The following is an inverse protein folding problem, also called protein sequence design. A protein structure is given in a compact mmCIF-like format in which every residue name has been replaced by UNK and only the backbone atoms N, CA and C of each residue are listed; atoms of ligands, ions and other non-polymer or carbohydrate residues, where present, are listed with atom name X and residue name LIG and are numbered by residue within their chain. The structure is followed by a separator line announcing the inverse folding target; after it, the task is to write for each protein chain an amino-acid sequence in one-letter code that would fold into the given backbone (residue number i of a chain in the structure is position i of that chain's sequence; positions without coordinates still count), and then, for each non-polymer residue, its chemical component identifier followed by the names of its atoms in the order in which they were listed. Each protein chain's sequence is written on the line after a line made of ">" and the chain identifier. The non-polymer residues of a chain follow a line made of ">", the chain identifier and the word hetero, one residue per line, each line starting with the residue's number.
data_IF_606053784302
#
_entry.id   IF_606053784302
#
_cell.length_a   1.000
_cell.length_b   1.000
_cell.length_c   1.000
_cell.angle_alpha   90.00
_cell.angle_beta   90.00
_cell.angle_gamma   90.00
#
_symmetry.space_group_name_H-M   'P 1'
#
loop_
_entity.id
_entity.type
_entity.pdbx_description
1 polymer ?
#
# COMPACT_ATOMS: atom_id res chain seq x y z
N UNK A 1 -55.58 49.36 -27.70
CA UNK A 1 -55.87 50.46 -27.04
C UNK A 1 -55.84 49.97 -25.93
N UNK A 2 -54.73 50.01 -24.69
CA UNK A 2 -53.82 51.93 -24.36
C UNK A 2 -52.63 51.79 -23.95
N UNK A 3 -51.36 51.79 -24.15
CA UNK A 3 -50.09 52.02 -23.36
C UNK A 3 -50.52 52.56 -22.15
N UNK A 4 -49.55 52.32 -21.18
CA UNK A 4 -48.89 53.48 -20.03
C UNK A 4 -48.01 52.57 -19.64
N UNK A 5 -46.44 53.01 -20.47
CA UNK A 5 -45.05 52.88 -19.50
C UNK A 5 -45.15 53.81 -18.10
N UNK A 6 -43.94 53.69 -17.50
CA UNK A 6 -43.20 54.38 -16.66
C UNK A 6 -43.18 54.04 -15.09
N UNK A 7 -42.84 53.60 -14.35
CA UNK A 7 -41.35 54.29 -13.90
C UNK A 7 -40.33 53.28 -12.87
N UNK A 8 -38.87 53.29 -13.56
CA UNK A 8 -38.22 52.53 -13.12
C UNK A 8 -37.13 53.89 -12.28
N UNK A 9 -37.00 53.57 -11.25
CA UNK A 9 -35.84 54.30 -9.94
C UNK A 9 -36.36 54.36 -8.89
N UNK A 10 -35.31 53.80 -7.21
CA UNK A 10 -35.26 53.92 -6.16
C UNK A 10 -36.07 52.59 -5.52
N UNK A 11 -34.53 51.61 -5.35
CA UNK A 11 -33.63 51.97 -3.74
C UNK A 11 -33.72 52.44 -2.64
N UNK A 12 -34.14 51.81 -2.05
CA UNK A 12 -33.36 51.64 -0.65
C UNK A 12 -34.12 50.83 0.01
N UNK A 13 -33.57 49.49 0.66
CA UNK A 13 -32.65 49.32 1.81
C UNK A 13 -33.55 49.21 2.83
N UNK A 14 -34.12 48.36 3.71
CA UNK A 14 -34.29 47.66 5.15
C UNK A 14 -34.10 46.11 5.30
N UNK A 15 -33.15 46.18 5.92
CA UNK A 15 -32.64 44.94 6.90
C UNK A 15 -34.16 44.74 8.01
N UNK A 16 -34.47 43.60 8.04
CA UNK A 16 -34.60 42.87 9.67
C UNK A 16 -35.31 41.74 9.50
N UNK A 17 -35.16 40.63 9.32
CA UNK A 17 -35.70 39.09 9.34
C UNK A 17 -35.01 38.08 9.79
N UNK A 18 -34.52 37.20 10.47
CA UNK A 18 -34.19 36.00 11.16
C UNK A 18 -34.45 34.83 10.52
N UNK A 19 -33.25 34.57 9.79
CA UNK A 19 -33.70 33.31 9.05
C UNK A 19 -31.79 32.20 9.35
N UNK A 20 -31.43 32.00 10.23
CA UNK A 20 -30.38 31.62 10.49
C UNK A 20 -30.62 29.84 10.38
N UNK A 21 -30.83 29.80 8.87
CA UNK A 21 -30.32 28.39 8.36
C UNK A 21 -29.08 28.20 8.12
N UNK A 22 -28.20 28.07 9.08
CA UNK A 22 -26.99 27.54 9.03
C UNK A 22 -26.75 26.00 8.53
N UNK A 23 -26.43 26.25 7.21
CA UNK A 23 -26.21 24.94 6.64
C UNK A 23 -24.88 24.73 6.77
N UNK A 24 -24.54 23.84 7.51
CA UNK A 24 -23.73 22.74 8.07
C UNK A 24 -23.47 22.30 7.13
N UNK A 25 -23.04 22.98 5.85
CA UNK A 25 -21.65 21.75 5.32
C UNK A 25 -20.35 21.59 6.02
N UNK A 26 -20.85 20.58 7.20
CA UNK A 26 -19.68 19.59 7.19
C UNK A 26 -19.13 19.65 6.57
N UNK A 27 -17.79 20.03 5.86
CA UNK A 27 -16.55 19.05 5.36
C UNK A 27 -16.15 18.25 6.47
N UNK A 28 -16.36 16.98 6.00
CA UNK A 28 -16.82 15.85 6.84
C UNK A 28 -14.70 15.42 6.41
N UNK A 29 -14.04 17.13 7.11
CA UNK A 29 -12.33 16.60 7.02
C UNK A 29 -12.80 15.34 7.68
N UNK A 30 -12.26 14.51 7.21
CA UNK A 30 -12.07 13.02 7.90
C UNK A 30 -10.40 12.91 7.96
N UNK A 31 -11.08 14.09 9.64
CA UNK A 31 -9.36 13.75 10.79
C UNK A 31 -9.58 12.30 10.91
N UNK A 32 -8.53 11.72 10.45
CA UNK A 32 -7.86 10.25 10.86
C UNK A 32 -8.06 10.51 12.41
N UNK A 33 -8.87 9.55 12.90
CA UNK A 33 -9.12 9.62 14.33
C UNK A 33 -7.56 8.65 14.78
N UNK A 34 -6.75 9.60 15.26
CA UNK A 34 -5.82 9.57 16.05
C UNK A 34 -5.89 8.08 16.76
N UNK A 35 -5.36 7.26 17.18
CA UNK A 35 -5.27 6.21 17.77
C UNK A 35 -4.06 5.73 18.18
N UNK A 36 -3.93 6.05 19.75
CA UNK A 36 -2.55 5.82 19.93
C UNK A 36 -2.09 4.26 20.18
N UNK A 37 -3.08 3.23 19.93
CA UNK A 37 -2.72 1.89 19.79
C UNK A 37 -2.27 1.32 18.81
N UNK A 38 -2.96 2.42 17.66
CA UNK A 38 -2.76 1.88 16.09
C UNK A 38 -0.66 1.68 15.33
N UNK A 39 -0.20 2.92 16.49
CA UNK A 39 1.43 3.14 15.88
C UNK A 39 2.24 1.73 16.18
N UNK A 40 2.37 1.28 17.43
CA UNK A 40 2.98 0.25 17.67
C UNK A 40 2.80 -0.87 17.22
N UNK A 41 0.95 -1.23 16.65
CA UNK A 41 0.70 -2.44 15.89
C UNK A 41 1.25 -1.83 13.99
N UNK A 42 1.59 -0.71 13.69
CA UNK A 42 1.55 -0.61 12.65
C UNK A 42 3.58 -1.26 12.46
N UNK A 43 3.96 -0.15 12.96
CA UNK A 43 5.30 -0.49 13.25
C UNK A 43 5.51 -1.92 13.62
N UNK A 44 4.90 -3.29 14.22
CA UNK A 44 5.22 -4.31 14.38
C UNK A 44 4.78 -4.93 13.01
N UNK A 45 3.93 -4.43 12.46
CA UNK A 45 3.37 -5.21 11.37
C UNK A 45 4.34 -4.72 9.91
N UNK A 46 5.27 -3.58 9.84
CA UNK A 46 5.74 -3.13 9.26
C UNK A 46 7.15 -3.98 9.28
N UNK A 47 7.70 -4.00 10.69
CA UNK A 47 9.09 -5.42 11.08
C UNK A 47 8.87 -6.12 10.44
N UNK A 48 7.70 -7.00 10.27
CA UNK A 48 7.82 -8.37 10.18
C UNK A 48 7.71 -8.35 8.21
N UNK A 49 6.82 -7.32 7.47
CA UNK A 49 6.74 -7.05 6.16
C UNK A 49 8.00 -7.14 5.64
N UNK A 50 8.75 -6.19 6.28
CA UNK A 50 10.08 -5.60 6.39
C UNK A 50 10.94 -7.03 6.21
N UNK A 51 10.90 -7.85 6.74
CA UNK A 51 11.65 -9.17 6.97
C UNK A 51 11.31 -10.01 5.76
N UNK A 52 10.64 -10.51 5.46
CA UNK A 52 10.25 -10.76 4.02
C UNK A 52 10.74 -10.24 2.96
N UNK A 53 10.42 -8.64 2.78
CA UNK A 53 10.81 -8.47 1.68
C UNK A 53 12.62 -8.12 1.69
N UNK A 54 13.46 -8.25 2.57
CA UNK A 54 14.45 -7.94 2.81
C UNK A 54 14.99 -9.40 2.67
N UNK A 55 14.91 -10.18 3.42
CA UNK A 55 15.04 -12.05 2.85
C UNK A 55 15.04 -12.19 1.51
N UNK A 56 14.02 -11.85 1.09
CA UNK A 56 13.65 -12.47 -0.33
C UNK A 56 14.90 -11.63 -1.43
N UNK A 57 14.71 -10.62 -1.30
CA UNK A 57 15.86 -9.93 -1.82
C UNK A 57 17.41 -10.25 -1.95
N UNK A 58 17.90 -10.60 -0.43
CA UNK A 58 19.33 -11.26 -0.37
C UNK A 58 19.48 -12.71 -0.68
N UNK A 59 18.07 -13.27 -0.84
CA UNK A 59 18.21 -14.76 -1.23
C UNK A 59 18.33 -14.23 -2.99
N UNK A 60 17.45 -13.75 -3.66
CA UNK A 60 17.85 -13.48 -4.96
C UNK A 60 18.54 -12.97 -5.44
N UNK A 61 19.68 -12.25 -4.48
CA UNK A 61 21.22 -10.91 -5.13
C UNK A 61 21.88 -12.40 -5.05
N UNK A 62 22.16 -13.47 -3.86
CA UNK A 62 23.01 -14.51 -3.72
C UNK A 62 22.58 -15.42 -5.23
N UNK A 63 21.27 -15.41 -5.81
CA UNK A 63 21.48 -16.44 -6.88
C UNK A 63 21.54 -15.94 -8.17
N UNK A 64 21.24 -14.84 -8.40
CA UNK A 64 21.26 -14.15 -9.67
C UNK A 64 22.81 -14.39 -10.23
N UNK A 65 23.95 -14.22 -9.80
CA UNK A 65 25.31 -14.36 -10.24
C UNK A 65 25.46 -15.94 -10.91
N UNK A 66 25.00 -16.70 -10.31
CA UNK A 66 24.82 -17.74 -10.94
C UNK A 66 23.85 -18.40 -12.21
N UNK A 67 23.05 -17.76 -12.10
CA UNK A 67 21.83 -18.05 -13.20
C UNK A 67 22.70 -16.96 -14.58
N UNK A 68 23.14 -17.54 -15.53
CA UNK A 68 23.41 -17.05 -16.76
C UNK A 68 22.62 -16.68 -17.75
N UNK A 69 21.13 -16.63 -17.56
CA UNK A 69 20.50 -16.59 -18.95
C UNK A 69 18.86 -16.01 -18.10
N UNK A 70 19.18 -15.20 -16.79
CA UNK A 70 17.99 -14.39 -16.10
C UNK A 70 17.30 -13.16 -16.71
N UNK A 71 16.81 -12.99 -17.69
CA UNK A 71 15.90 -11.76 -18.31
C UNK A 71 15.56 -11.64 -16.95
N UNK A 72 15.39 -11.74 -15.27
CA UNK A 72 14.30 -11.34 -14.33
C UNK A 72 14.55 -10.12 -14.04
N UNK A 73 16.24 -9.75 -13.85
CA UNK A 73 15.84 -8.23 -13.00
C UNK A 73 18.23 -7.66 -13.81
N UNK A 74 18.02 -6.41 -13.86
CA UNK A 74 19.21 -5.71 -14.31
C UNK A 74 19.64 -5.34 -12.65
N UNK A 75 21.47 -6.22 -12.52
CA UNK A 75 21.84 -6.03 -11.15
C UNK A 75 21.87 -4.48 -10.31
N UNK A 76 21.98 -3.30 -11.20
CA UNK A 76 21.45 -1.83 -11.25
C UNK A 76 20.58 -1.96 -10.05
N UNK A 77 18.90 -2.59 -9.95
CA UNK A 77 18.47 -2.17 -8.99
C UNK A 77 18.73 -2.54 -7.99
N UNK A 78 19.94 -3.64 -7.42
CA UNK A 78 20.31 -3.92 -6.56
C UNK A 78 21.11 -3.22 -5.82
N UNK A 79 21.91 -2.21 -6.66
CA UNK A 79 23.11 -1.21 -6.55
C UNK A 79 21.98 -0.41 -6.07
N UNK A 80 21.13 0.36 -6.56
CA UNK A 80 20.19 1.48 -6.41
C UNK A 80 19.60 1.16 -5.07
N UNK A 81 19.58 -0.20 -4.85
CA UNK A 81 19.06 -0.53 -3.18
C UNK A 81 20.00 -0.28 -2.15
N UNK A 82 20.80 -0.86 -2.40
CA UNK A 82 22.31 -0.19 -1.13
C UNK A 82 22.76 1.28 -1.15
N UNK A 83 22.85 2.34 -2.61
CA UNK A 83 22.78 3.69 -2.44
C UNK A 83 21.35 3.99 -1.58
N UNK A 84 20.45 3.79 -1.14
CA UNK A 84 18.85 4.04 -0.28
C UNK A 84 19.52 4.13 0.46
N UNK A 85 19.68 5.55 1.34
CA UNK A 85 20.00 5.99 2.98
C UNK A 85 18.62 5.81 3.48
N UNK A 86 17.21 6.19 3.09
CA UNK A 86 16.31 6.28 3.83
C UNK A 86 15.35 4.89 4.15
N UNK A 87 14.76 4.82 5.46
CA UNK A 87 14.45 3.85 5.70
C UNK A 87 13.37 3.36 4.62
N UNK A 88 12.36 4.25 4.40
CA UNK A 88 10.87 4.55 3.47
C UNK A 88 11.28 4.13 1.72
N UNK A 89 12.52 4.77 1.79
CA UNK A 89 12.95 4.37 0.46
C UNK A 89 13.51 3.49 -0.07
N UNK A 90 14.12 2.73 1.17
CA UNK A 90 14.70 1.44 0.95
C UNK A 90 13.94 0.58 0.48
N UNK A 91 12.99 0.44 1.44
CA UNK A 91 11.56 -0.81 1.71
C UNK A 91 10.84 -0.53 0.39
N UNK A 92 10.73 0.76 0.19
CA UNK A 92 9.55 0.82 -1.37
C UNK A 92 10.73 0.47 -2.37
N UNK A 93 11.82 0.74 -2.99
CA UNK A 93 12.73 -0.42 -4.02
C UNK A 93 12.68 -1.50 -3.50
N UNK A 94 12.80 -2.07 -2.24
CA UNK A 94 12.81 -3.76 -2.32
C UNK A 94 11.17 -4.07 -2.61
N UNK A 95 10.12 -3.54 -2.05
CA UNK A 95 8.92 -3.99 -2.81
C UNK A 95 8.98 -3.65 -4.08
N UNK A 96 9.26 -2.92 -4.62
CA UNK A 96 9.01 -2.80 -6.12
C UNK A 96 9.95 -4.40 -7.07
N UNK A 97 11.25 -4.36 -6.77
CA UNK A 97 12.31 -5.49 -6.70
C UNK A 97 11.44 -6.33 -6.72
N UNK A 98 10.44 -6.96 -5.33
CA UNK A 98 10.10 -8.40 -4.95
C UNK A 98 8.89 -8.40 -5.89
N UNK A 99 8.17 -7.60 -5.71
CA UNK A 99 7.08 -7.54 -6.87
C UNK A 99 7.24 -7.91 -8.20
N UNK A 100 8.64 -7.07 -8.92
CA UNK A 100 9.64 -7.45 -10.50
C UNK A 100 10.00 -8.94 -10.50
N UNK A 101 10.47 -9.90 -9.55
CA UNK A 101 10.98 -10.97 -9.21
C UNK A 101 9.56 -12.04 -9.67
N UNK A 102 8.30 -11.24 -8.86
CA UNK A 102 7.50 -12.21 -9.02
C UNK A 102 6.22 -12.08 -10.22
N UNK A 103 6.71 -10.81 -10.99
CA UNK A 103 6.05 -10.53 -11.93
C UNK A 103 5.50 -11.54 -12.92
N UNK A 104 5.81 -12.67 -13.25
CA UNK A 104 5.47 -13.49 -14.16
C UNK A 104 4.15 -14.82 -13.64
N UNK A 105 4.72 -14.47 -12.33
CA UNK A 105 3.78 -15.11 -11.45
C UNK A 105 2.24 -14.43 -11.38
N UNK A 106 2.76 -13.23 -11.42
CA UNK A 106 1.18 -12.04 -11.23
C UNK A 106 0.76 -12.69 -12.81
N UNK A 107 1.33 -12.33 -13.10
CA UNK A 107 0.90 -12.26 -14.85
C UNK A 107 0.45 -13.99 -15.42
N UNK A 108 0.51 -14.63 -14.75
CA UNK A 108 0.24 -16.31 -14.83
C UNK A 108 1.56 -17.05 -15.77
N UNK A 109 2.11 -16.60 -16.50
CA UNK A 109 3.24 -16.57 -17.50
C UNK A 109 4.75 -17.88 -16.88
N UNK A 110 4.93 -18.60 -17.50
CA UNK A 110 6.06 -19.60 -16.52
C UNK A 110 7.08 -18.82 -16.04
N UNK A 111 7.28 -18.97 -14.61
CA UNK A 111 8.48 -18.68 -13.76
C UNK A 111 9.80 -18.76 -15.05
N UNK A 112 10.66 -17.96 -14.36
CA UNK A 112 11.90 -17.62 -14.78
C UNK A 112 12.83 -18.68 -13.91
N UNK A 113 14.46 -19.01 -14.33
CA UNK A 113 15.19 -19.49 -13.23
C UNK A 113 15.34 -18.54 -11.52
N UNK A 114 15.27 -18.06 -11.85
CA UNK A 114 15.39 -16.97 -10.44
C UNK A 114 13.97 -17.10 -9.31
N UNK A 115 12.87 -16.66 -10.32
CA UNK A 115 11.46 -16.71 -9.57
C UNK A 115 11.76 -18.30 -8.73
N UNK A 116 11.82 -19.31 -9.76
CA UNK A 116 11.83 -20.76 -9.41
C UNK A 116 12.78 -21.10 -8.24
N UNK A 117 13.92 -20.83 -7.99
CA UNK A 117 15.00 -20.78 -6.78
C UNK A 117 14.25 -20.34 -5.94
N UNK A 118 14.29 -18.71 -5.44
CA UNK A 118 13.65 -18.20 -4.65
C UNK A 118 12.42 -18.22 -3.92
N UNK A 119 11.34 -18.61 -5.14
CA UNK A 119 9.86 -18.93 -4.53
C UNK A 119 9.28 -19.74 -3.17
N UNK A 120 10.46 -21.27 -3.13
CA UNK A 120 10.14 -21.79 -2.01
C UNK A 120 10.65 -21.64 -0.84
N UNK A 121 11.71 -20.51 -0.54
CA UNK A 121 11.87 -19.94 0.47
C UNK A 121 11.18 -18.71 0.75
N UNK A 122 11.03 -17.67 0.08
CA UNK A 122 10.08 -16.43 -0.01
C UNK A 122 8.54 -17.41 0.58
N UNK A 123 7.91 -18.39 0.08
CA UNK A 123 6.38 -18.45 -0.05
C UNK A 123 6.32 -19.16 1.98
N UNK A 124 7.75 -19.73 2.23
CA UNK A 124 7.96 -20.12 3.96
C UNK A 124 7.86 -18.82 4.45
N UNK A 125 9.01 -17.69 4.29
CA UNK A 125 9.09 -16.44 4.49
C UNK A 125 7.52 -15.88 4.85
N UNK A 126 6.86 -15.46 3.94
CA UNK A 126 5.38 -15.30 3.62
C UNK A 126 4.23 -16.01 4.37
N UNK A 127 4.36 -17.28 4.66
CA UNK A 127 3.41 -17.77 5.84
C UNK A 127 3.68 -17.43 7.17
N UNK A 128 5.34 -17.31 7.36
CA UNK A 128 5.98 -17.28 8.71
C UNK A 128 5.43 -15.75 9.12
N UNK A 129 5.24 -14.40 8.00
CA UNK A 129 4.58 -13.72 8.52
C UNK A 129 3.33 -13.47 8.44
N UNK A 130 2.65 -14.39 8.12
CA UNK A 130 1.06 -14.28 8.23
C UNK A 130 0.60 -15.18 9.48
N UNK A 131 1.51 -15.64 9.85
CA UNK A 131 1.58 -16.08 11.54
C UNK A 131 1.91 -15.25 12.89
N UNK A 132 3.04 -14.88 12.10
CA UNK A 132 3.03 -14.03 13.30
C UNK A 132 2.41 -11.97 13.17
N UNK A 133 2.11 -12.17 12.15
CA UNK A 133 1.15 -10.70 12.03
C UNK A 133 0.00 -10.96 12.63
N UNK A 134 -1.02 -12.15 12.83
CA UNK A 134 -2.31 -12.45 13.91
C UNK A 134 -2.34 -11.62 15.30
N UNK A 135 -0.90 -12.52 15.82
CA UNK A 135 -1.21 -11.78 17.26
C UNK A 135 -1.52 -10.10 17.58
N UNK A 136 -0.18 -9.41 16.77
CA UNK A 136 -0.73 -7.80 16.71
C UNK A 136 -2.06 -7.50 16.52
N UNK A 137 -2.57 -7.86 15.45
CA UNK A 137 -4.11 -7.57 15.43
C UNK A 137 -4.83 -7.85 15.89
N UNK A 138 -4.65 -8.99 16.25
CA UNK A 138 -5.91 -9.57 17.28
C UNK A 138 -6.01 -8.57 18.62
N UNK A 139 -4.53 -8.66 19.33
CA UNK A 139 -4.80 -7.77 20.26
C UNK A 139 -4.88 -6.14 20.55
N UNK A 140 -5.18 -5.46 18.89
CA UNK A 140 -5.24 -4.22 18.58
C UNK A 140 -6.53 -4.16 18.42
N UNK A 141 -7.50 -5.21 17.88
CA UNK A 141 -8.55 -5.57 17.37
C UNK A 141 -9.59 -5.45 19.03
N UNK A 142 -9.12 -5.94 19.90
CA UNK A 142 -9.65 -6.28 21.18
C UNK A 142 -9.18 -5.35 22.04
N UNK A 143 -8.34 -4.56 21.90
CA UNK A 143 -7.99 -3.31 22.67
C UNK A 143 -8.65 -2.01 21.81
N UNK A 144 -8.86 -2.13 20.82
CA UNK A 144 -9.88 -0.95 20.06
C UNK A 144 -11.43 -1.52 19.87
N UNK A 145 -11.86 -2.47 20.63
CA UNK A 145 -13.27 -2.82 20.63
C UNK A 145 -13.68 -2.85 19.31
N UNK A 146 -12.59 -2.98 18.35
CA UNK A 146 -13.34 -3.43 16.97
C UNK A 146 -13.44 -5.16 16.97
N UNK A 147 -14.12 -5.35 15.64
CA UNK A 147 -14.56 -6.92 15.18
C UNK A 147 -14.44 -7.05 13.62
N UNK A 148 -13.17 -7.53 13.18
CA UNK A 148 -12.95 -7.83 11.98
C UNK A 148 -12.45 -9.30 12.00
N UNK A 149 -13.76 -9.95 12.01
CA UNK A 149 -13.44 -11.60 11.98
C UNK A 149 -12.55 -12.54 10.02
N UNK A 150 -13.11 -11.57 9.72
CA UNK A 150 -13.01 -11.77 8.13
C UNK A 150 -11.68 -11.63 7.99
N UNK A 151 -10.63 -10.46 8.68
CA UNK A 151 -9.11 -10.16 8.30
C UNK A 151 -8.25 -11.25 9.03
N UNK A 152 -9.08 -11.47 10.28
CA UNK A 152 -8.28 -12.98 10.79
C UNK A 152 -8.37 -14.14 10.53
N UNK A 153 -9.53 -14.69 10.06
CA UNK A 153 -9.83 -15.49 9.14
C UNK A 153 -8.86 -15.66 7.91
N UNK A 154 -8.52 -14.50 7.39
CA UNK A 154 -7.86 -14.52 5.80
C UNK A 154 -6.40 -14.68 6.89
N UNK A 155 -5.99 -14.66 7.46
CA UNK A 155 -4.71 -13.80 7.82
C UNK A 155 -4.09 -15.32 8.13
N UNK A 156 -5.15 -16.53 8.97
CA UNK A 156 -5.06 -17.57 9.30
C UNK A 156 -5.06 -18.41 8.23
N UNK A 157 -5.64 -18.46 7.53
CA UNK A 157 -5.69 -18.61 6.18
C UNK A 157 -4.55 -19.06 5.12
N UNK A 158 -4.11 -17.58 4.90
CA UNK A 158 -3.05 -17.17 4.48
C UNK A 158 -1.66 -17.78 4.72
N UNK A 159 -1.36 -17.97 6.40
CA UNK A 159 -0.56 -18.52 6.98
C UNK A 159 -0.19 -19.87 6.82
N UNK A 160 -1.42 -21.01 6.41
CA UNK A 160 -1.32 -22.68 5.98
C UNK A 160 -1.57 -22.53 4.19
N UNK A 161 -1.60 -21.25 3.49
CA UNK A 161 -1.74 -21.33 1.96
C UNK A 161 -0.05 -21.98 1.76
N UNK A 162 -0.27 -23.15 0.55
CA UNK A 162 0.69 -24.13 0.04
C UNK A 162 1.17 -23.52 -1.40
N UNK A 163 0.05 -22.70 -1.69
CA UNK A 163 -0.03 -22.42 -3.33
C UNK A 163 0.77 -21.15 -3.48
N UNK A 164 1.41 -20.95 -4.31
CA UNK A 164 2.00 -19.35 -5.14
C UNK A 164 0.85 -18.12 -5.01
N UNK A 165 -0.48 -18.01 -4.86
CA UNK A 165 -1.33 -17.88 -4.48
C UNK A 165 -0.93 -16.68 -2.91
N UNK A 166 0.09 -17.25 -2.18
CA UNK A 166 0.66 -16.55 -0.77
C UNK A 166 0.69 -15.23 -1.17
N UNK A 167 1.68 -15.22 -2.37
CA UNK A 167 2.60 -14.24 -2.65
C UNK A 167 2.14 -12.97 -3.27
N UNK A 168 0.60 -13.21 -3.79
CA UNK A 168 -0.03 -11.79 -4.25
C UNK A 168 -0.50 -11.65 -3.01
N UNK A 169 -1.19 -12.57 -2.54
CA UNK A 169 -1.62 -11.92 -1.11
C UNK A 169 -1.07 -11.33 0.05
N UNK A 170 0.25 -10.99 -0.16
CA UNK A 170 1.14 -11.02 0.73
C UNK A 170 1.23 -9.40 -0.11
N UNK A 171 1.58 -8.82 -1.36
CA UNK A 171 1.77 -8.24 -2.41
C UNK A 171 0.85 -6.90 -1.71
N UNK A 172 -0.58 -7.64 -1.62
CA UNK A 172 -1.75 -6.94 -1.55
C UNK A 172 -2.21 -6.63 0.25
N UNK A 173 -1.39 -6.85 1.17
CA UNK A 173 -1.68 -7.16 2.09
C UNK A 173 -1.59 -5.42 2.60
N UNK A 174 -0.93 -4.64 2.55
CA UNK A 174 -0.50 -3.78 2.99
C UNK A 174 -2.06 -2.47 2.63
N UNK A 175 -2.82 -2.84 1.59
CA UNK A 175 -3.53 -2.25 1.07
C UNK A 175 -4.80 -2.99 1.88
N UNK A 176 -5.02 -3.99 1.55
CA UNK A 176 -5.91 -4.79 2.51
C UNK A 176 -6.19 -4.11 3.38
N UNK A 177 -5.16 -4.40 4.05
CA UNK A 177 -5.09 -4.01 5.85
C UNK A 177 -5.67 -2.31 6.01
N UNK A 178 -4.66 -1.58 5.25
CA UNK A 178 -5.40 -0.10 5.39
C UNK A 178 -6.46 0.45 5.29
N UNK A 179 -7.53 -0.59 4.11
CA UNK A 179 -9.26 -0.59 3.41
C UNK A 179 -10.09 -0.90 4.80
N UNK A 180 -9.48 -2.00 5.06
CA UNK A 180 -10.32 -2.40 6.81
C UNK A 180 -9.74 -2.09 8.36
N UNK A 181 -8.71 -1.40 7.96
CA UNK A 181 -8.03 -0.90 9.54
C UNK A 181 -7.53 0.09 9.30
N UNK A 182 -8.28 1.55 8.65
CA UNK A 182 -7.44 3.13 8.37
C UNK A 182 -6.59 3.78 8.95
N UNK A 183 -6.76 3.80 10.29
CA UNK A 183 -5.87 3.89 11.13
C UNK A 183 -4.30 3.19 11.77
N UNK A 184 -4.02 2.18 11.11
CA UNK A 184 -2.95 1.09 10.94
C UNK A 184 -2.16 1.42 9.87
N UNK A 185 -1.95 2.89 10.10
CA UNK A 185 -1.13 3.73 8.29
C UNK A 185 0.39 3.42 8.44
N UNK A 186 0.51 1.90 7.55
CA UNK A 186 2.01 1.63 7.24
C UNK A 186 2.49 2.66 6.52
N UNK A 187 3.84 2.23 5.91
CA UNK A 187 4.23 2.71 5.01
C UNK A 187 4.11 2.50 3.24
N UNK A 188 4.51 3.46 2.79
CA UNK A 188 3.92 3.80 1.48
C UNK A 188 5.13 2.99 0.43
N UNK A 189 4.95 1.29 0.58
CA UNK A 189 5.93 0.51 -0.31
C UNK A 189 5.27 0.85 -1.67
N UNK A 190 4.65 1.22 -1.84
CA UNK A 190 4.12 1.58 -3.45
C UNK A 190 4.74 3.10 -4.11
N UNK A 191 5.27 3.95 -3.21
CA UNK A 191 6.07 4.83 -3.60
C UNK A 191 7.14 5.14 -4.84
N UNK A 192 7.71 4.06 -5.03
CA UNK A 192 8.47 4.13 -5.77
C UNK A 192 7.85 3.62 -7.71
N UNK A 193 6.96 3.14 -7.27
CA UNK A 193 6.10 2.35 -9.08
C UNK A 193 5.26 3.55 -8.48
N UNK A 194 4.65 4.28 -8.32
CA UNK A 194 3.53 5.14 -8.41
C UNK A 194 4.62 6.79 -9.00
N UNK A 195 5.80 7.11 -8.57
CA UNK A 195 6.94 7.78 -9.05
C UNK A 195 6.98 7.62 -10.30
N UNK A 196 7.70 5.84 -10.87
CA UNK A 196 7.52 5.54 -11.84
C UNK A 196 6.53 5.84 -12.57
N UNK A 197 5.54 5.48 -12.88
CA UNK A 197 4.27 5.46 -13.43
C UNK A 197 4.41 7.21 -13.73
N UNK A 198 4.24 7.84 -12.70
CA UNK A 198 4.29 9.45 -12.75
C UNK A 198 4.99 9.76 -13.52
N UNK A 199 5.87 9.60 -13.38
CA UNK A 199 7.61 10.09 -14.36
C UNK A 199 7.40 10.00 -15.94
N UNK A 200 7.03 8.27 -16.01
CA UNK A 200 6.54 8.01 -17.54
C UNK A 200 5.33 8.76 -18.23
N UNK A 201 4.79 8.80 -17.28
CA UNK A 201 3.24 9.93 -17.81
C UNK A 201 3.75 11.39 -17.58
N UNK A 202 4.45 11.56 -17.12
CA UNK A 202 5.11 13.43 -17.75
C UNK A 202 6.32 13.54 -18.82
N UNK A 203 6.45 11.83 -19.12
CA UNK A 203 7.58 12.16 -19.87
C UNK A 203 8.80 12.53 -19.65
N UNK A 204 9.15 12.21 -18.65
CA UNK A 204 10.41 12.78 -17.68
C UNK A 204 11.43 11.01 -18.29
N UNK A 205 10.75 10.43 -18.32
CA UNK A 205 11.89 8.88 -18.98
C UNK A 205 11.43 8.95 -20.46
N UNK A 206 10.54 8.81 -21.22
CA UNK A 206 10.19 8.74 -22.20
C UNK A 206 11.05 9.31 -23.41
N UNK A 207 12.10 9.85 -23.28
CA UNK A 207 13.20 10.40 -24.36
C UNK A 207 14.74 10.20 -23.56
N UNK A 208 15.15 9.39 -23.07
CA UNK A 208 16.57 9.16 -23.22
C UNK A 208 16.88 7.58 -23.95
#
# INVERSE_FOLDING_TARGET
>A
MSRSERSLLLLLISIAGCGLGLICLATADSARAYNPLARPVAEAVERLYNQVLHSTIEDARQRLPHLNDSEAIDKQYFEDLDATLSNEDYYSTAYYIFAWINSQLMAQQRPDKLLLEVLPSEKEAIRNFFLKVRPPLERYLHRSHQTRPELLTNVTRWAAEQQDSVVMSYIEFPRSLQAQLPELQLMDYTKLAKALIAGVATGIWGSL
#
